data_IF_784852366315
#
_entry.id   IF_784852366315
#
_cell.length_a   1.000
_cell.length_b   1.000
_cell.length_c   1.000
_cell.angle_alpha   90.00
_cell.angle_beta   90.00
_cell.angle_gamma   90.00
#
_symmetry.space_group_name_H-M   'P 1'
#
loop_
_entity.id
_entity.type
_entity.pdbx_description
1 polymer ?
#
# COMPACT_ATOMS: atom_id res chain seq x y z
N UNK A 1 -25.80 -25.31 22.39
CA UNK A 1 -23.99 -25.68 21.94
C UNK A 1 -23.61 -24.23 21.92
N UNK A 2 -22.30 -24.25 22.71
CA UNK A 2 -21.27 -22.82 22.19
C UNK A 2 -20.57 -22.96 21.02
N UNK A 3 -21.00 -21.92 20.29
CA UNK A 3 -20.08 -22.03 19.22
C UNK A 3 -19.25 -21.03 19.39
N UNK A 4 -17.71 -22.37 20.19
CA UNK A 4 -16.23 -21.13 20.29
C UNK A 4 -15.96 -20.47 18.43
N UNK A 5 -16.03 -19.36 18.45
CA UNK A 5 -15.05 -18.70 17.63
C UNK A 5 -13.88 -18.37 17.51
N UNK A 6 -13.51 -19.12 17.21
CA UNK A 6 -11.87 -18.92 17.42
C UNK A 6 -11.47 -17.94 17.56
N UNK A 7 -10.02 -17.27 18.39
CA UNK A 7 -10.38 -15.96 18.78
C UNK A 7 -9.34 -15.25 17.94
N UNK A 8 -10.26 -14.11 17.30
CA UNK A 8 -9.46 -13.48 15.97
C UNK A 8 -8.09 -13.09 16.60
N UNK A 9 -7.30 -13.67 15.49
CA UNK A 9 -5.52 -13.32 15.14
C UNK A 9 -5.51 -11.86 15.90
N UNK A 10 -4.70 -11.21 16.64
CA UNK A 10 -4.30 -10.36 16.30
C UNK A 10 -3.86 -9.45 15.30
N UNK A 11 -2.98 -10.26 14.45
CA UNK A 11 -3.00 -9.47 12.98
C UNK A 11 -4.09 -9.37 12.24
N UNK A 12 -5.10 -9.97 12.64
CA UNK A 12 -6.07 -9.55 11.40
C UNK A 12 -7.30 -8.67 11.44
N UNK A 13 -6.62 -7.61 12.94
CA UNK A 13 -6.96 -6.21 12.54
C UNK A 13 -6.76 -5.15 11.74
N UNK A 14 -7.94 -4.48 10.88
CA UNK A 14 -8.24 -3.68 10.29
C UNK A 14 -7.72 -2.62 10.96
N UNK A 15 -6.43 -1.28 10.55
CA UNK A 15 -5.94 -0.70 10.39
C UNK A 15 -6.54 0.45 9.51
N UNK A 16 -6.83 1.57 10.28
CA UNK A 16 -6.89 3.14 9.70
C UNK A 16 -5.63 3.41 9.03
N UNK A 17 -5.30 4.15 8.02
CA UNK A 17 -4.75 4.88 7.23
C UNK A 17 -4.77 6.57 6.88
N UNK A 18 -6.04 6.55 6.58
CA UNK A 18 -6.51 7.93 6.52
C UNK A 18 -7.64 7.98 5.56
N UNK A 19 -7.62 9.23 5.03
CA UNK A 19 -8.62 9.94 4.00
C UNK A 19 -8.31 9.60 2.50
N UNK A 20 -9.21 8.98 1.70
CA UNK A 20 -8.34 8.43 -0.12
C UNK A 20 -7.71 9.77 -0.11
N UNK A 21 -8.79 11.16 -0.33
CA UNK A 21 -8.52 12.04 -1.08
C UNK A 21 -7.07 12.64 -0.57
N UNK A 22 -6.40 12.16 0.31
CA UNK A 22 -4.73 12.41 0.73
C UNK A 22 -3.66 11.42 0.22
N UNK A 23 -4.56 10.63 -0.90
CA UNK A 23 -3.52 9.63 -2.05
C UNK A 23 -3.63 10.44 -3.12
N UNK A 24 -2.70 10.96 -3.64
CA UNK A 24 -2.33 11.20 -5.22
C UNK A 24 -2.26 9.76 -6.12
N UNK A 25 -2.70 9.70 -7.17
CA UNK A 25 -2.72 8.50 -7.79
C UNK A 25 -1.05 8.89 -8.48
N UNK A 26 -0.82 7.81 -8.14
CA UNK A 26 0.92 7.70 -8.79
C UNK A 26 1.01 7.06 -9.99
N UNK A 27 0.10 6.87 -10.76
CA UNK A 27 0.54 6.66 -12.15
C UNK A 27 0.47 7.72 -13.06
N UNK A 28 0.39 8.46 -12.79
CA UNK A 28 0.61 10.02 -13.38
C UNK A 28 2.03 10.35 -13.78
N UNK A 29 3.00 9.67 -13.39
CA UNK A 29 4.58 9.88 -13.65
C UNK A 29 4.85 8.19 -13.71
N UNK A 30 6.25 8.27 -14.24
CA UNK A 30 7.24 7.80 -13.75
C UNK A 30 7.99 7.03 -12.91
N UNK A 31 7.60 8.26 -11.65
CA UNK A 31 8.67 9.11 -10.43
C UNK A 31 8.19 7.30 -9.09
N UNK A 32 8.92 7.31 -8.36
CA UNK A 32 8.73 6.44 -7.46
C UNK A 32 7.73 6.65 -6.34
N UNK A 33 6.90 5.84 -5.24
CA UNK A 33 6.13 6.57 -4.82
C UNK A 33 6.20 7.51 -3.91
N UNK A 34 8.18 7.31 -3.33
CA UNK A 34 7.78 8.71 -2.48
C UNK A 34 7.55 10.06 -3.10
N UNK A 35 7.83 10.62 -4.35
CA UNK A 35 7.61 11.70 -4.73
C UNK A 35 6.59 12.66 -4.51
N UNK A 36 6.89 13.78 -4.34
CA UNK A 36 5.33 14.45 -4.02
C UNK A 36 4.90 14.95 -5.19
N UNK A 37 3.46 14.51 -5.01
CA UNK A 37 2.53 14.83 -6.00
C UNK A 37 1.44 15.95 -5.53
N UNK A 38 0.41 16.43 -6.80
CA UNK A 38 -0.22 17.08 -6.05
C UNK A 38 -1.61 16.05 -6.22
N UNK A 39 -2.47 16.28 -4.84
CA UNK A 39 -3.80 15.40 -5.18
C UNK A 39 -4.88 16.44 -5.75
N UNK A 40 -5.86 15.66 -6.29
CA UNK A 40 -6.96 16.49 -7.23
C UNK A 40 -7.45 17.50 -6.12
N UNK A 41 -7.87 18.46 -6.71
CA UNK A 41 -8.54 19.73 -5.97
C UNK A 41 -7.53 20.76 -4.61
N UNK A 42 -6.32 19.66 -4.85
CA UNK A 42 -5.78 20.34 -3.72
C UNK A 42 -3.93 21.32 -3.83
N UNK A 43 -4.09 22.50 -3.71
CA UNK A 43 -3.01 22.85 -4.14
C UNK A 43 -1.40 22.26 -3.18
N UNK A 44 -1.33 21.39 -2.19
CA UNK A 44 -0.46 21.07 -1.25
C UNK A 44 -0.09 20.05 -1.91
N UNK A 45 0.99 19.48 -2.46
CA UNK A 45 1.61 18.65 -3.05
C UNK A 45 1.89 17.89 -1.61
N UNK A 46 1.82 16.08 -2.10
CA UNK A 46 1.66 15.07 -0.66
C UNK A 46 2.42 14.02 -1.29
N UNK A 47 3.29 13.21 -0.35
CA UNK A 47 4.19 12.11 -0.90
C UNK A 47 2.97 11.39 -1.74
N UNK A 48 3.52 10.52 -2.49
CA UNK A 48 2.42 9.27 -3.19
C UNK A 48 2.38 8.23 -2.88
N UNK A 49 2.89 8.04 -1.29
CA UNK A 49 3.07 7.05 -0.24
C UNK A 49 2.60 7.55 1.20
N UNK A 50 1.91 6.36 1.76
CA UNK A 50 2.07 6.89 3.06
C UNK A 50 2.77 5.60 3.71
N UNK A 51 3.56 5.61 4.91
CA UNK A 51 4.32 4.31 5.47
C UNK A 51 3.99 4.14 7.12
N UNK A 52 3.32 3.09 7.57
CA UNK A 52 2.60 2.62 8.51
C UNK A 52 3.60 2.22 9.08
N UNK A 53 4.12 1.23 10.90
CA UNK A 53 4.15 0.27 11.31
C UNK A 53 3.38 -0.14 12.12
N UNK A 54 3.20 -1.39 11.45
CA UNK A 54 2.06 -1.80 11.74
C UNK A 54 2.40 -3.32 13.07
N UNK A 55 2.38 -3.54 14.27
CA UNK A 55 3.13 -4.51 14.96
C UNK A 55 2.31 -5.61 14.72
N UNK A 56 2.66 -6.54 14.59
CA UNK A 56 2.05 -7.79 14.42
C UNK A 56 1.58 -8.54 15.92
N UNK A 57 1.96 -8.17 16.70
CA UNK A 57 1.59 -8.17 18.34
C UNK A 57 0.31 -7.69 18.22
N UNK A 58 0.56 -6.35 18.22
CA UNK A 58 -0.85 -5.32 18.36
C UNK A 58 -0.51 -4.29 17.44
N UNK A 59 -1.71 -4.56 16.75
CA UNK A 59 -2.17 -3.46 15.21
C UNK A 59 -2.69 -2.17 15.65
N UNK A 60 -3.31 -2.50 17.08
CA UNK A 60 -4.08 -0.53 17.26
C UNK A 60 -2.98 0.09 17.59
N UNK A 61 -1.52 -0.56 17.83
CA UNK A 61 -0.55 0.53 18.11
C UNK A 61 0.36 0.96 16.37
N UNK A 62 -0.68 0.85 15.74
CA UNK A 62 -0.04 1.68 14.43
C UNK A 62 0.23 2.95 14.22
N UNK A 63 1.80 2.84 13.75
CA UNK A 63 1.99 4.42 13.39
C UNK A 63 2.41 4.99 12.03
N UNK A 64 1.95 5.96 11.88
CA UNK A 64 3.03 6.37 10.43
C UNK A 64 3.92 7.44 10.97
N UNK A 65 4.59 6.56 9.51
CA UNK A 65 6.34 7.22 9.72
C UNK A 65 6.27 8.46 8.77
N UNK A 66 6.39 9.43 9.13
CA UNK A 66 6.43 11.18 8.71
C UNK A 66 7.31 11.04 7.43
N UNK A 67 6.90 11.33 6.21
CA UNK A 67 7.96 11.65 4.79
C UNK A 67 8.47 13.35 4.97
N UNK A 68 9.98 13.35 5.31
CA UNK A 68 10.15 14.85 5.00
C UNK A 68 9.23 15.42 3.50
N UNK A 69 8.82 16.62 3.65
CA UNK A 69 8.44 17.12 2.07
C UNK A 69 10.04 17.68 1.24
N UNK A 70 9.59 16.85 0.22
CA UNK A 70 10.90 17.27 -0.46
C UNK A 70 12.21 15.73 -0.73
N UNK A 71 11.76 14.71 0.52
CA UNK A 71 12.60 13.87 0.57
C UNK A 71 12.77 12.72 -1.37
N UNK A 72 14.19 12.86 -0.95
CA UNK A 72 14.33 11.72 -2.28
C UNK A 72 14.45 10.48 -2.25
N UNK A 73 14.21 9.95 -1.15
CA UNK A 73 14.70 8.17 -0.33
C UNK A 73 14.14 8.58 0.50
N UNK A 74 13.65 7.11 1.12
CA UNK A 74 12.55 6.65 2.09
C UNK A 74 13.10 7.34 3.62
N UNK A 75 12.79 7.47 4.36
CA UNK A 75 13.27 8.05 5.74
C UNK A 75 13.31 6.41 6.55
N UNK A 76 13.17 5.30 6.21
CA UNK A 76 13.16 4.37 6.54
C UNK A 76 14.39 3.58 5.90
N UNK A 77 15.28 4.39 4.81
CA UNK A 77 16.55 3.75 3.99
C UNK A 77 17.89 3.52 5.42
N UNK A 78 18.13 1.97 5.45
CA UNK A 78 19.25 1.89 6.53
C UNK A 78 18.45 1.61 8.08
N UNK A 79 17.23 1.69 8.31
CA UNK A 79 16.50 0.92 9.29
C UNK A 79 15.93 -0.14 9.37
N UNK A 80 15.17 -0.96 10.85
CA UNK A 80 14.86 -1.77 10.41
C UNK A 80 13.15 -1.31 9.96
N UNK A 81 12.85 -2.20 8.69
CA UNK A 81 11.79 -1.81 7.45
C UNK A 81 10.51 -3.08 8.18
N UNK A 82 10.95 -4.07 9.57
CA UNK A 82 10.18 -4.75 9.77
C UNK A 82 8.99 -4.35 10.34
N UNK A 83 7.79 -4.99 9.75
CA UNK A 83 6.61 -4.67 10.29
C UNK A 83 5.51 -3.20 9.91
N UNK A 84 6.27 -2.79 8.80
CA UNK A 84 6.16 -1.69 7.97
C UNK A 84 5.14 -1.77 6.76
N UNK A 85 4.58 -1.04 6.22
CA UNK A 85 3.71 -1.50 5.64
C UNK A 85 3.54 0.06 4.68
N UNK A 86 3.27 -0.12 3.19
CA UNK A 86 3.80 1.03 2.42
C UNK A 86 2.25 1.16 1.69
N UNK A 87 1.40 2.52 1.90
CA UNK A 87 0.29 2.12 1.12
C UNK A 87 0.11 3.14 -0.30
N UNK A 88 -0.18 3.01 -0.82
CA UNK A 88 -0.59 4.22 -1.94
C UNK A 88 -1.86 3.97 -3.34
N UNK A 89 -2.05 4.60 -3.90
CA UNK A 89 -2.95 4.71 -5.06
C UNK A 89 -2.34 4.61 -6.48
N UNK A 90 -2.54 4.10 -7.65
CA UNK A 90 -1.74 3.19 -8.68
C UNK A 90 -3.20 3.32 -9.35
N UNK A 91 -3.72 3.62 -10.53
CA UNK A 91 -4.79 3.37 -11.54
C UNK A 91 -6.01 3.51 -10.75
N UNK A 92 -6.66 4.44 -10.25
CA UNK A 92 -7.50 4.56 -9.00
C UNK A 92 -7.90 3.13 -8.76
N UNK A 93 -6.74 2.35 -7.82
CA UNK A 93 -6.97 1.25 -6.98
C UNK A 93 -5.79 1.61 -5.79
N UNK A 94 -6.16 1.44 -4.84
CA UNK A 94 -5.46 1.10 -3.77
C UNK A 94 -4.65 0.01 -3.05
N UNK A 95 -3.29 0.36 -3.27
CA UNK A 95 -2.23 -1.16 -2.94
C UNK A 95 -1.62 -0.88 -1.33
N UNK A 96 -1.64 -2.08 -1.03
CA UNK A 96 -0.69 -2.21 0.22
C UNK A 96 -0.08 -3.36 0.18
N UNK A 97 1.47 -3.01 0.26
CA UNK A 97 2.27 -4.08 0.60
C UNK A 97 3.78 -4.31 1.59
N UNK A 98 4.27 -5.45 2.47
CA UNK A 98 5.17 -4.98 3.12
C UNK A 98 5.96 -4.20 2.32
N UNK A 99 6.80 -3.11 3.42
CA UNK A 99 7.70 -1.76 2.66
C UNK A 99 8.98 -2.31 2.65
N UNK A 100 9.63 -3.53 3.21
CA UNK A 100 10.10 -4.58 2.99
C UNK A 100 10.51 -4.99 1.40
N UNK A 101 11.67 -4.74 0.89
CA UNK A 101 12.02 -5.84 -0.24
C UNK A 101 12.87 -7.17 -0.06
N UNK A 102 11.29 -8.31 -0.52
CA UNK A 102 11.98 -10.00 0.18
C UNK A 102 13.22 -9.86 -0.25
N UNK A 103 13.76 -9.76 -1.07
CA UNK A 103 15.12 -9.87 -2.37
C UNK A 103 16.34 -9.53 -0.99
N UNK A 104 16.40 -8.34 -0.66
CA UNK A 104 17.33 -7.47 0.36
C UNK A 104 17.04 -6.45 0.81
N UNK A 105 16.13 -6.72 1.98
CA UNK A 105 15.19 -5.62 2.76
C UNK A 105 15.39 -3.84 2.21
N UNK A 106 15.42 -3.90 1.01
CA UNK A 106 15.75 -2.66 0.77
C UNK A 106 13.76 -1.92 0.79
N UNK A 107 13.59 -0.70 1.06
CA UNK A 107 12.26 -0.11 1.41
C UNK A 107 12.04 0.05 0.08
N UNK A 108 11.15 -0.60 -0.44
CA UNK A 108 10.01 -0.38 -1.55
C UNK A 108 8.99 1.15 -1.62
N UNK A 109 9.10 2.16 -0.64
CA UNK A 109 8.24 3.27 -1.21
C UNK A 109 9.39 3.99 -1.83
N UNK A 110 10.81 3.75 -2.22
CA UNK A 110 11.40 4.00 -3.23
C UNK A 110 11.38 3.41 -4.76
N UNK A 111 10.25 2.41 -4.66
CA UNK A 111 10.12 1.35 -5.65
C UNK A 111 9.47 2.12 -6.78
N UNK A 112 9.20 1.88 -8.29
CA UNK A 112 8.44 2.77 -9.27
C UNK A 112 7.26 1.81 -9.45
N UNK A 113 5.81 1.94 -9.93
CA UNK A 113 4.80 1.39 -9.81
C UNK A 113 5.16 1.25 -11.70
N UNK A 114 4.23 0.21 -12.30
CA UNK A 114 4.13 0.06 -13.47
C UNK A 114 3.12 -0.72 -13.47
N UNK A 115 2.42 -0.90 -15.51
CA UNK A 115 1.53 -1.50 -16.22
C UNK A 115 2.12 -2.89 -16.26
N UNK A 116 1.36 -4.01 -15.54
CA UNK A 116 1.75 -5.37 -16.37
C UNK A 116 0.90 -5.58 -17.40
N UNK A 117 1.43 -5.58 -18.75
CA UNK A 117 0.48 -5.90 -19.75
C UNK A 117 0.94 -6.76 -20.59
N UNK A 118 -0.70 -7.26 -21.57
CA UNK A 118 -0.18 -8.50 -22.19
C UNK A 118 -0.88 -7.88 -23.62
N UNK A 119 -0.21 -7.84 -24.66
CA UNK A 119 -0.94 -7.30 -26.27
C UNK A 119 -1.45 -6.32 -26.18
N UNK A 120 -1.33 -5.08 -25.47
CA UNK A 120 -1.54 -3.64 -25.19
C UNK A 120 -2.99 -3.87 -24.12
N UNK A 121 -3.07 -4.74 -23.58
CA UNK A 121 -4.27 -4.81 -22.35
C UNK A 121 -3.67 -4.42 -21.12
N UNK A 122 -3.85 -4.11 -20.12
CA UNK A 122 -3.07 -4.13 -18.65
C UNK A 122 -3.93 -5.30 -18.05
N UNK A 123 -3.11 -5.97 -17.94
CA UNK A 123 -3.31 -7.60 -16.72
C UNK A 123 -3.54 -6.89 -15.29
N UNK A 124 -2.46 -6.29 -14.55
CA UNK A 124 -2.23 -5.88 -13.56
C UNK A 124 -1.71 -4.78 -13.42
N UNK A 125 -1.04 -4.32 -11.97
CA UNK A 125 0.19 -3.66 -11.93
C UNK A 125 1.32 -4.05 -10.85
N UNK A 126 2.28 -3.66 -11.22
CA UNK A 126 4.16 -4.26 -10.26
C UNK A 126 4.58 -2.60 -9.99
N UNK A 127 5.47 -3.53 -9.17
CA UNK A 127 6.26 -2.49 -8.27
C UNK A 127 8.20 -2.73 -8.60
N UNK A 128 8.84 -1.93 -9.32
CA UNK A 128 9.94 -2.23 -9.30
C UNK A 128 10.58 -1.97 -7.96
N UNK A 129 11.62 -2.99 -7.31
CA UNK A 129 12.73 -2.29 -6.63
C UNK A 129 13.77 -1.84 -7.43
N UNK A 130 14.31 -0.29 -7.03
CA UNK A 130 15.25 0.01 -7.86
C UNK A 130 16.73 -0.73 -7.15
N UNK A 131 16.88 -0.95 -6.52
CA UNK A 131 18.32 -1.74 -5.65
C UNK A 131 18.85 -2.23 -6.37
N UNK A 132 17.94 -3.67 -6.80
CA UNK A 132 18.29 -4.44 -7.97
C UNK A 132 17.81 -4.75 -9.06
N UNK A 133 16.54 -4.13 -9.31
CA UNK A 133 15.56 -4.23 -10.56
C UNK A 133 14.47 -5.17 -10.35
N UNK A 134 14.33 -5.97 -9.15
CA UNK A 134 13.05 -7.18 -9.10
C UNK A 134 11.92 -6.46 -8.77
N UNK A 135 10.94 -7.23 -9.34
CA UNK A 135 9.72 -6.79 -9.98
C UNK A 135 9.08 -7.62 -9.61
N UNK A 136 7.25 -7.03 -8.40
CA UNK A 136 6.36 -7.83 -7.96
C UNK A 136 5.24 -7.68 -8.33
N UNK A 137 3.90 -8.05 -8.79
CA UNK A 137 3.22 -7.83 -8.81
C UNK A 137 2.25 -7.62 -7.45
N UNK A 138 1.61 -6.84 -8.07
CA UNK A 138 0.44 -5.82 -6.69
C UNK A 138 -0.49 -6.44 -6.18
N UNK A 139 -1.45 -7.38 -6.62
CA UNK A 139 -2.20 -8.17 -6.15
C UNK A 139 -1.45 -9.92 -6.08
N UNK A 140 -0.74 -10.60 -6.49
CA UNK A 140 -0.15 -11.97 -6.04
C UNK A 140 0.58 -11.83 -5.25
N UNK A 141 1.88 -11.00 -5.38
CA UNK A 141 3.01 -10.81 -4.61
C UNK A 141 4.00 -11.52 -5.32
N UNK A 142 3.85 -12.00 -6.81
CA UNK A 142 4.83 -12.65 -7.15
C UNK A 142 5.79 -11.75 -7.68
N UNK A 143 6.78 -12.72 -7.60
CA UNK A 143 7.88 -11.50 -8.33
C UNK A 143 8.46 -12.17 -9.60
N UNK A 144 8.84 -11.56 -10.43
CA UNK A 144 9.52 -11.44 -12.15
C UNK A 144 10.35 -12.54 -12.13
N UNK A 145 10.85 -12.79 -11.00
CA UNK A 145 12.28 -13.76 -11.42
C UNK A 145 12.29 -14.45 -9.85
N UNK A 146 12.68 -15.98 -10.12
CA UNK A 146 13.30 -16.46 -8.49
C UNK A 146 12.23 -16.85 -7.85
N UNK A 147 11.85 -17.22 -6.68
CA UNK A 147 11.03 -18.01 -5.53
C UNK A 147 10.33 -16.64 -4.75
N UNK A 148 10.93 -15.51 -4.27
CA UNK A 148 10.60 -14.49 -3.66
C UNK A 148 9.15 -14.12 -3.88
N UNK A 149 8.08 -14.03 -2.87
CA UNK A 149 7.02 -13.71 -2.73
C UNK A 149 6.73 -12.02 -1.86
N UNK A 150 6.50 -11.02 -2.47
CA UNK A 150 6.18 -9.78 -1.74
C UNK A 150 4.83 -10.12 -0.98
N UNK A 151 4.75 -10.09 -0.30
CA UNK A 151 3.40 -10.10 1.14
C UNK A 151 2.75 -8.55 0.36
N UNK A 152 1.59 -8.85 0.71
CA UNK A 152 0.20 -8.40 -0.35
C UNK A 152 -0.46 -8.12 1.23
N UNK A 153 -1.08 -6.98 1.40
CA UNK A 153 -2.14 -6.99 2.18
C UNK A 153 -3.51 -6.30 2.06
N UNK A 154 -4.40 -6.79 2.52
CA UNK A 154 -6.00 -6.06 2.21
C UNK A 154 -6.10 -4.96 2.53
N UNK A 155 -7.04 -4.51 1.61
CA UNK A 155 -7.24 -3.04 1.75
C UNK A 155 -8.77 -2.84 0.92
N UNK A 156 -9.38 -2.30 2.11
CA UNK A 156 -10.89 -1.91 2.14
C UNK A 156 -11.10 -0.13 2.42
N UNK A 157 -11.85 0.35 1.59
CA UNK A 157 -12.40 1.76 1.49
C UNK A 157 -13.67 1.60 2.52
N UNK A 158 -13.60 2.36 3.56
CA UNK A 158 -14.69 2.61 4.19
C UNK A 158 -15.48 4.15 4.18
N UNK A 159 -16.97 4.21 3.95
CA UNK A 159 -17.27 5.37 4.54
C UNK A 159 -17.45 5.86 5.61
N UNK A 160 -17.89 7.28 5.62
CA UNK A 160 -18.16 8.08 7.03
C UNK A 160 -18.36 7.40 8.04
N UNK A 161 -19.58 6.63 7.76
CA UNK A 161 -19.83 5.46 9.28
C UNK A 161 -19.04 4.59 9.32
N UNK A 162 -18.29 4.18 8.81
CA UNK A 162 -17.04 3.01 8.40
C UNK A 162 -17.77 1.66 7.56
N UNK A 163 -18.95 2.02 7.26
CA UNK A 163 -18.99 0.96 6.19
C UNK A 163 -18.28 0.54 5.30
N UNK A 164 -17.72 -1.23 4.84
CA UNK A 164 -17.08 -1.00 3.74
C UNK A 164 -17.93 -0.99 2.81
N UNK A 165 -16.81 0.20 1.24
CA UNK A 165 -17.33 0.06 -0.07
C UNK A 165 -16.81 -0.61 -0.91
N UNK A 166 -17.83 -1.12 -1.80
CA UNK A 166 -17.20 -2.14 -3.14
C UNK A 166 -16.17 -1.48 -3.35
N UNK A 167 -15.27 -2.81 -3.69
CA UNK A 167 -13.93 -2.36 -4.15
C UNK A 167 -13.23 -2.11 -5.53
N UNK A 168 -14.47 -1.45 -5.92
CA UNK A 168 -13.40 -0.39 -7.32
C UNK A 168 -14.91 0.85 -7.21
N UNK A 169 -14.10 2.07 -6.96
CA UNK A 169 -14.34 3.12 -6.92
C UNK A 169 -13.73 3.31 -8.81
N UNK A 170 -14.56 3.52 -9.65
CA UNK A 170 -14.88 4.06 -10.89
C UNK A 170 -15.19 5.44 -10.69
N UNK A 171 -14.80 6.56 -10.02
CA UNK A 171 -14.85 7.83 -9.77
C UNK A 171 -13.88 8.80 -10.31
N UNK A 172 -14.20 9.54 -10.98
CA UNK A 172 -13.61 10.75 -11.39
C UNK A 172 -13.91 11.86 -10.48
N UNK A 173 -14.76 11.71 -9.35
CA UNK A 173 -14.59 12.15 -8.17
C UNK A 173 -14.85 11.76 -7.00
N UNK A 174 -13.70 11.34 -6.27
CA UNK A 174 -13.78 10.65 -4.81
C UNK A 174 -15.08 11.54 -3.88
N UNK A 175 -15.61 10.60 -3.28
CA UNK A 175 -16.76 10.91 -1.85
C UNK A 175 -15.99 11.34 -1.31
N UNK A 176 -16.69 12.75 -0.34
CA UNK A 176 -15.90 13.33 0.32
C UNK A 176 -16.38 12.26 1.50
N UNK A 177 -15.04 11.98 2.25
CA UNK A 177 -15.01 11.44 3.46
C UNK A 177 -14.65 10.05 3.73
N UNK A 178 -14.60 9.27 2.41
CA UNK A 178 -13.62 7.98 2.74
C UNK A 178 -12.81 7.83 3.41
N UNK A 179 -12.06 7.11 3.93
CA UNK A 179 -11.25 6.55 4.62
C UNK A 179 -10.50 5.39 3.74
N UNK A 180 -9.07 4.96 3.49
CA UNK A 180 -8.51 3.70 3.43
C UNK A 180 -8.01 3.05 4.61
N UNK A 181 -8.31 1.75 4.71
CA UNK A 181 -8.12 0.74 5.43
C UNK A 181 -7.43 -0.66 5.32
N UNK A 182 -6.68 -1.03 5.78
CA UNK A 182 -5.58 -1.94 5.71
C UNK A 182 -5.30 -3.30 6.83
N UNK A 183 -5.08 -4.04 6.27
CA UNK A 183 -4.96 -5.65 7.54
C UNK A 183 -3.68 -6.57 6.85
N UNK A 184 -3.57 -7.10 7.15
CA UNK A 184 -2.40 -8.32 6.85
C UNK A 184 -3.32 -9.55 6.35
N UNK A 185 -3.22 -10.22 5.16
CA UNK A 185 -3.74 -10.94 4.09
C UNK A 185 -3.66 -12.12 5.43
N UNK A 186 -4.89 -12.89 5.39
CA UNK A 186 -4.38 -14.18 6.38
C UNK A 186 -4.45 -15.43 5.73
N UNK A 187 -3.27 -15.95 5.98
CA UNK A 187 -3.54 -17.36 5.35
C UNK A 187 -4.41 -18.24 5.48
N UNK A 188 -4.77 -18.86 4.60
CA UNK A 188 -5.98 -19.89 4.46
C UNK A 188 -5.05 -21.35 4.33
N UNK A 189 -5.02 -21.84 6.00
CA UNK A 189 -4.39 -22.82 5.93
C UNK A 189 -5.08 -24.40 5.36
#
# INVERSE_FOLDING_TARGET
MNYFWPPTRPDAQWVSVGPLAQFPDVAADDGNLIQPRACDGNAKSQPGCRILVVPKSDPSHAAEIAIPAGAATSPSEGQDLKDQVVVFRYRDKMHAVDHQCPHNAYPLSNGTPFDIEDFGVVLSAGLTCPKHGWSFDLFTGQSDRGLYKLPVWEVQLRDVHGNPLPGSLKSSDPPDGETVWVRRRQKIG
#
